data_IF_099907838990
#
_entry.id   IF_099907838990
#
_cell.length_a   1.000
_cell.length_b   1.000
_cell.length_c   1.000
_cell.angle_alpha   90.00
_cell.angle_beta   90.00
_cell.angle_gamma   90.00
#
_symmetry.space_group_name_H-M   'P 1'
#
loop_
_entity.id
_entity.type
_entity.pdbx_description
1 polymer ?
#
# COMPACT_ATOMS: atom_id res chain seq x y z
N UNK A 1 44.70 -25.96 8.20
CA UNK A 1 44.76 -24.85 7.19
C UNK A 1 43.19 -26.07 6.97
N UNK A 2 42.04 -25.57 7.27
CA UNK A 2 40.62 -25.92 7.37
C UNK A 2 39.68 -25.10 6.38
N UNK A 3 39.59 -26.05 5.46
CA UNK A 3 38.81 -25.90 4.27
C UNK A 3 37.32 -24.98 3.94
N UNK A 4 37.87 -23.79 3.58
CA UNK A 4 36.98 -22.73 3.44
C UNK A 4 35.89 -23.47 2.64
N UNK A 5 34.41 -23.29 2.72
CA UNK A 5 33.35 -23.69 2.55
C UNK A 5 33.18 -22.64 1.61
N UNK A 6 33.51 -22.86 0.35
CA UNK A 6 32.77 -21.83 -0.93
C UNK A 6 30.93 -21.92 -0.71
N UNK A 7 30.59 -21.30 -0.11
CA UNK A 7 29.07 -20.62 -0.17
C UNK A 7 28.91 -19.92 -1.15
N UNK A 8 28.82 -20.62 -2.22
CA UNK A 8 28.07 -20.06 -3.75
C UNK A 8 26.80 -19.40 -3.29
N UNK A 9 26.82 -18.58 -3.74
CA UNK A 9 25.78 -17.35 -3.36
C UNK A 9 24.82 -18.01 -3.74
N UNK A 10 23.82 -17.92 -3.81
CA UNK A 10 22.34 -18.38 -4.17
C UNK A 10 21.93 -17.55 -5.47
N UNK A 11 21.93 -17.66 -6.16
CA UNK A 11 21.46 -16.78 -7.65
C UNK A 11 19.59 -16.89 -7.18
N UNK A 12 19.39 -15.68 -7.83
CA UNK A 12 17.62 -15.46 -8.42
C UNK A 12 17.62 -16.86 -9.52
N UNK A 13 16.56 -17.42 -9.14
CA UNK A 13 15.71 -18.53 -10.45
C UNK A 13 16.05 -17.61 -11.74
N UNK A 14 15.27 -16.37 -11.93
CA UNK A 14 14.81 -15.74 -12.89
C UNK A 14 16.05 -14.55 -13.33
N UNK A 15 16.66 -13.77 -12.63
CA UNK A 15 17.35 -12.75 -12.92
C UNK A 15 18.57 -13.14 -13.02
N UNK A 16 19.09 -14.36 -12.23
CA UNK A 16 20.39 -14.75 -11.90
C UNK A 16 21.15 -13.74 -11.30
N UNK A 17 20.74 -12.98 -10.20
CA UNK A 17 21.46 -12.49 -9.68
C UNK A 17 21.78 -12.41 -8.55
N UNK A 18 22.84 -11.78 -7.91
CA UNK A 18 23.34 -12.05 -6.32
C UNK A 18 22.59 -10.90 -5.21
N UNK A 19 22.40 -10.21 -5.93
CA UNK A 19 22.10 -9.01 -4.60
C UNK A 19 20.17 -8.57 -5.22
N UNK A 20 19.69 -7.71 -4.38
CA UNK A 20 18.03 -7.38 -4.51
C UNK A 20 18.12 -6.26 -5.45
N UNK A 21 19.77 -5.21 -5.74
CA UNK A 21 20.03 -4.03 -6.93
C UNK A 21 19.76 -4.89 -7.75
N UNK A 22 20.58 -5.86 -8.02
CA UNK A 22 20.77 -6.40 -9.42
C UNK A 22 19.36 -7.35 -10.06
N UNK A 23 18.85 -7.34 -9.38
CA UNK A 23 17.30 -8.04 -9.60
C UNK A 23 16.48 -6.96 -9.86
N UNK A 24 16.63 -5.73 -8.77
CA UNK A 24 15.73 -4.53 -9.45
C UNK A 24 16.35 -4.11 -10.89
N UNK A 25 17.25 -3.84 -11.17
CA UNK A 25 18.12 -3.13 -12.17
C UNK A 25 17.70 -4.38 -13.54
N UNK A 26 17.97 -5.56 -13.50
CA UNK A 26 16.70 -6.35 -14.56
C UNK A 26 16.12 -6.69 -15.14
N UNK A 27 14.58 -6.23 -13.62
CA UNK A 27 13.02 -6.18 -14.03
C UNK A 27 12.82 -4.86 -14.23
N UNK A 28 13.52 -3.21 -14.19
CA UNK A 28 13.68 -2.88 -14.72
C UNK A 28 13.52 -2.60 -16.13
N UNK A 29 14.32 -3.34 -16.78
CA UNK A 29 14.31 -3.72 -18.22
C UNK A 29 13.51 -4.66 -19.06
N UNK A 30 12.77 -5.69 -18.10
CA UNK A 30 12.15 -7.06 -18.19
C UNK A 30 10.62 -7.21 -17.75
N UNK A 31 9.91 -7.26 -18.46
CA UNK A 31 8.48 -7.98 -18.38
C UNK A 31 8.44 -9.04 -17.55
N UNK A 32 7.59 -9.04 -17.03
CA UNK A 32 7.15 -10.81 -15.96
C UNK A 32 6.68 -11.32 -17.25
N UNK A 33 5.62 -10.77 -18.11
CA UNK A 33 5.30 -11.85 -19.19
C UNK A 33 5.91 -12.62 -19.61
N UNK A 34 7.20 -11.96 -20.13
CA UNK A 34 8.07 -12.52 -20.99
C UNK A 34 8.91 -14.40 -20.38
N UNK A 35 8.97 -14.44 -19.05
CA UNK A 35 8.94 -15.23 -18.05
C UNK A 35 8.31 -16.26 -17.43
N UNK A 36 7.01 -15.89 -18.32
CA UNK A 36 5.42 -16.24 -17.46
C UNK A 36 6.02 -17.75 -17.44
N UNK A 37 6.35 -18.79 -18.70
CA UNK A 37 6.34 -20.11 -18.46
C UNK A 37 7.44 -20.47 -17.70
N UNK A 38 8.11 -19.63 -16.93
CA UNK A 38 8.96 -20.35 -15.90
C UNK A 38 8.55 -19.68 -14.40
N UNK A 39 7.58 -18.89 -14.77
CA UNK A 39 6.61 -19.05 -13.05
C UNK A 39 6.34 -20.23 -12.58
N UNK A 40 5.49 -19.99 -11.92
CA UNK A 40 4.47 -21.17 -10.92
C UNK A 40 3.26 -20.70 -10.54
N UNK A 41 1.96 -20.83 -10.01
CA UNK A 41 1.04 -20.17 -9.44
C UNK A 41 1.56 -20.36 -8.03
N UNK A 42 1.59 -19.60 -7.42
CA UNK A 42 1.21 -19.40 -5.89
C UNK A 42 0.13 -19.11 -5.00
N UNK A 43 -0.47 -20.28 -4.38
CA UNK A 43 -1.32 -19.76 -3.59
C UNK A 43 -0.94 -18.76 -2.51
N UNK A 44 -2.03 -17.64 -2.35
CA UNK A 44 -1.18 -16.06 -1.37
C UNK A 44 -2.41 -15.46 -0.49
N UNK A 45 -2.58 -15.23 0.29
CA UNK A 45 -3.70 -14.65 1.37
C UNK A 45 -3.51 -13.49 1.33
N UNK A 46 -4.31 -12.03 1.30
CA UNK A 46 -4.23 -10.88 1.28
C UNK A 46 -5.57 -10.91 2.44
N UNK A 47 -4.99 -10.55 3.58
CA UNK A 47 -5.94 -9.90 4.64
C UNK A 47 -6.43 -8.30 4.16
N UNK A 48 -7.23 -8.52 3.34
CA UNK A 48 -7.80 -7.09 2.73
C UNK A 48 -8.90 -6.95 4.31
N UNK A 49 -8.98 -6.18 5.49
CA UNK A 49 -9.29 -6.15 6.64
C UNK A 49 -10.77 -5.31 5.86
N UNK A 50 -11.65 -6.17 5.88
CA UNK A 50 -13.00 -5.84 5.75
C UNK A 50 -12.89 -4.69 6.42
N UNK A 51 -13.58 -3.57 5.66
CA UNK A 51 -13.90 -2.16 6.41
C UNK A 51 -15.20 -1.74 6.97
N UNK A 52 -15.68 -3.41 8.14
CA UNK A 52 -16.65 -3.28 8.64
C UNK A 52 -17.11 -1.56 9.38
N UNK A 53 -16.13 -0.93 9.50
CA UNK A 53 -16.40 -0.01 10.83
C UNK A 53 -16.77 1.39 9.74
N UNK A 54 -16.59 0.99 8.33
CA UNK A 54 -16.78 2.46 7.34
C UNK A 54 -18.15 2.75 6.87
N UNK A 55 -18.66 3.67 7.46
CA UNK A 55 -20.03 4.06 6.77
C UNK A 55 -20.14 5.29 6.01
N UNK A 56 -21.22 5.26 4.61
CA UNK A 56 -20.55 6.23 4.35
C UNK A 56 -21.85 7.20 4.06
N UNK A 57 -21.72 8.41 4.24
CA UNK A 57 -22.74 9.37 4.22
C UNK A 57 -22.48 10.18 3.21
N UNK A 58 -23.27 10.50 1.76
CA UNK A 58 -23.43 11.16 0.75
C UNK A 58 -23.44 12.72 1.20
N UNK A 59 -22.37 13.49 0.38
CA UNK A 59 -21.81 14.93 0.81
C UNK A 59 -21.89 15.27 -0.68
N UNK A 60 -22.19 16.89 -0.80
CA UNK A 60 -22.26 17.19 -2.29
C UNK A 60 -20.86 17.19 -2.17
N UNK A 61 -20.65 17.70 -3.81
CA UNK A 61 -18.89 17.53 -4.55
C UNK A 61 -18.57 18.54 -3.82
N UNK A 62 -18.95 20.20 -4.33
CA UNK A 62 -17.99 20.93 -3.76
C UNK A 62 -17.72 21.60 -2.30
N UNK A 63 -18.83 20.84 -1.60
CA UNK A 63 -18.55 20.94 -0.07
C UNK A 63 -17.28 19.91 0.34
N UNK A 64 -17.46 18.48 -0.64
CA UNK A 64 -16.50 17.80 -0.49
C UNK A 64 -14.92 18.11 -0.58
N UNK A 65 -14.75 19.26 -2.14
CA UNK A 65 -13.62 19.82 -1.89
C UNK A 65 -13.06 20.45 -1.06
N UNK A 66 -13.78 21.18 -0.90
CA UNK A 66 -14.05 22.48 0.79
C UNK A 66 -13.22 21.50 1.73
N UNK A 67 -13.54 20.75 1.97
CA UNK A 67 -13.00 19.93 3.12
C UNK A 67 -12.04 19.33 3.20
N UNK A 68 -11.28 18.67 1.46
CA UNK A 68 -10.49 18.28 1.11
C UNK A 68 -9.22 19.59 1.47
N UNK A 69 -9.67 20.71 0.89
CA UNK A 69 -8.62 21.60 0.74
C UNK A 69 -8.10 21.86 2.47
N UNK A 70 -9.52 22.03 3.03
CA UNK A 70 -9.24 22.54 4.82
C UNK A 70 -8.18 21.33 5.28
N UNK A 71 -8.59 20.52 4.71
CA UNK A 71 -7.44 18.93 5.59
C UNK A 71 -6.09 18.94 5.14
N UNK A 72 -6.38 19.05 4.06
CA UNK A 72 -4.83 19.57 3.85
C UNK A 72 -3.88 20.72 4.41
N UNK A 73 -4.50 22.00 4.26
CA UNK A 73 -4.19 22.84 5.04
C UNK A 73 -3.81 23.00 6.59
N UNK A 74 -4.76 21.96 6.89
CA UNK A 74 -4.32 21.81 8.37
C UNK A 74 -3.27 20.33 8.92
N UNK A 75 -2.65 19.38 7.95
CA UNK A 75 -2.62 18.37 7.70
C UNK A 75 -2.62 17.20 8.18
N UNK A 76 -4.43 16.90 8.36
CA UNK A 76 -5.06 16.00 8.66
C UNK A 76 -6.07 14.93 7.35
N UNK A 77 -6.43 14.26 7.80
CA UNK A 77 -7.16 13.81 7.03
C UNK A 77 -8.60 14.04 6.47
N UNK A 78 -9.51 14.08 5.72
CA UNK A 78 -10.83 14.94 5.45
C UNK A 78 -11.22 13.79 6.56
N UNK A 79 -11.50 12.65 6.69
CA UNK A 79 -12.41 11.65 7.58
C UNK A 79 -12.37 12.36 9.09
N UNK A 80 -10.66 12.60 9.19
CA UNK A 80 -10.71 13.23 10.50
C UNK A 80 -11.23 14.58 11.15
N UNK A 81 -10.98 15.27 10.20
CA UNK A 81 -11.91 16.69 10.11
C UNK A 81 -13.67 16.82 9.90
N UNK A 82 -13.83 15.52 9.12
CA UNK A 82 -15.19 15.59 9.57
C UNK A 82 -15.43 14.91 10.86
N UNK A 83 -15.01 13.95 11.42
CA UNK A 83 -15.52 13.38 12.59
C UNK A 83 -15.67 14.18 13.50
N UNK A 84 -14.25 14.98 13.43
CA UNK A 84 -14.26 16.23 14.82
C UNK A 84 -15.65 17.04 14.67
N UNK A 85 -16.12 18.00 13.56
CA UNK A 85 -16.69 18.70 13.33
C UNK A 85 -18.34 17.75 13.81
N UNK A 86 -18.04 16.83 12.90
CA UNK A 86 -19.54 15.95 13.52
C UNK A 86 -19.90 15.51 15.02
N UNK A 87 -18.64 15.36 15.50
CA UNK A 87 -18.82 15.11 17.37
C UNK A 87 -19.10 16.37 18.00
N UNK A 88 -18.61 17.85 17.50
CA UNK A 88 -18.75 18.66 18.31
C UNK A 88 -19.94 19.01 17.95
N UNK A 89 -21.03 19.10 16.57
CA UNK A 89 -21.90 19.02 16.70
C UNK A 89 -23.28 18.11 16.72
N UNK A 90 -22.92 17.26 17.19
CA UNK A 90 -23.75 16.59 18.32
C UNK A 90 -23.43 16.72 19.23
N UNK A 91 -22.55 17.26 19.77
CA UNK A 91 -22.61 17.80 21.78
C UNK A 91 -23.44 19.02 21.77
N UNK A 92 -23.64 20.10 20.97
CA UNK A 92 -24.02 21.40 20.55
C UNK A 92 -25.41 20.92 20.89
N UNK A 93 -26.35 19.17 20.24
CA UNK A 93 -27.40 19.39 19.61
C UNK A 93 -28.02 18.68 20.86
N UNK A 94 -27.19 18.14 21.68
CA UNK A 94 -28.13 17.32 23.09
C UNK A 94 -27.97 17.72 24.26
N UNK A 95 -27.48 19.30 24.78
CA UNK A 95 -27.99 20.01 25.34
C UNK A 95 -29.11 20.90 25.55
#
# INVERSE_FOLDING_TARGET
MENGKNIEKVKSSISNANSYEEIGEFWDEHDTAECWEDTYPVEFTINLKDDEDIVYYGIDEALSQQIISLSQEKGITARELVNSWLKEKLQETTH
#
